data_IF_939671105013
#
_entry.id   IF_939671105013
#
_cell.length_a   1.000
_cell.length_b   1.000
_cell.length_c   1.000
_cell.angle_alpha   90.00
_cell.angle_beta   90.00
_cell.angle_gamma   90.00
#
_symmetry.space_group_name_H-M   'P 1'
#
loop_
_entity.id
_entity.type
_entity.pdbx_description
1 polymer ?
#
# COMPACT_ATOMS: atom_id res chain seq x y z
N UNK A 1 3.30 12.89 8.35
CA UNK A 1 4.35 13.52 8.62
C UNK A 1 3.93 15.39 8.73
N UNK A 2 2.94 15.45 9.07
CA UNK A 2 1.91 16.92 9.34
C UNK A 2 1.87 16.95 10.59
N UNK A 3 2.07 16.15 11.25
CA UNK A 3 1.95 16.50 12.49
C UNK A 3 3.56 16.37 13.66
N UNK A 4 4.13 15.44 12.96
CA UNK A 4 5.76 15.62 13.54
C UNK A 4 6.82 16.85 12.38
N UNK A 5 6.03 16.83 11.59
CA UNK A 5 6.94 18.34 10.62
C UNK A 5 7.39 19.77 11.20
N UNK A 6 5.90 20.21 11.57
CA UNK A 6 6.20 21.43 12.78
C UNK A 6 7.27 22.00 13.69
N UNK A 7 8.18 20.39 14.27
CA UNK A 7 8.86 20.18 15.09
C UNK A 7 8.48 20.33 16.97
N UNK A 8 7.14 20.59 17.03
CA UNK A 8 6.46 20.59 18.36
C UNK A 8 7.59 19.62 19.51
N UNK A 9 8.00 20.18 20.77
CA UNK A 9 8.92 20.02 21.55
C UNK A 9 8.19 18.19 22.42
N UNK A 10 7.17 18.08 21.99
CA UNK A 10 5.93 16.90 22.46
C UNK A 10 5.69 15.85 21.95
N UNK A 11 6.13 16.05 20.69
CA UNK A 11 5.46 14.85 19.58
C UNK A 11 6.31 14.68 18.57
N UNK A 12 6.22 13.42 18.92
CA UNK A 12 7.62 12.45 18.63
C UNK A 12 7.00 11.19 17.74
N UNK A 13 7.56 10.67 16.93
CA UNK A 13 7.56 9.61 15.72
C UNK A 13 8.69 8.36 16.03
N UNK A 14 8.11 7.43 16.02
CA UNK A 14 9.19 6.26 16.20
C UNK A 14 9.08 5.00 15.40
N UNK A 15 8.41 5.32 14.50
CA UNK A 15 8.64 4.65 13.17
C UNK A 15 8.99 5.50 11.70
N UNK A 16 8.62 4.84 10.72
CA UNK A 16 8.52 5.67 9.53
C UNK A 16 7.92 6.21 9.32
N UNK A 17 7.52 7.76 8.33
CA UNK A 17 6.63 8.13 8.03
C UNK A 17 6.05 7.86 6.45
N UNK A 18 4.97 8.21 6.03
CA UNK A 18 4.09 7.98 5.12
C UNK A 18 5.13 8.32 3.63
N UNK A 19 5.96 9.17 3.85
CA UNK A 19 6.89 9.38 2.63
C UNK A 19 7.70 8.58 2.51
N UNK A 20 7.77 8.24 3.54
CA UNK A 20 9.07 6.86 3.06
C UNK A 20 8.40 5.77 2.74
N UNK A 21 7.57 5.44 3.43
CA UNK A 21 6.91 4.06 2.78
C UNK A 21 6.37 3.96 1.60
N UNK A 22 5.43 5.48 0.88
CA UNK A 22 5.03 5.27 -0.48
C UNK A 22 6.50 5.15 -1.22
N UNK A 23 7.60 6.32 -1.01
CA UNK A 23 8.42 6.24 -1.49
C UNK A 23 9.60 4.51 -1.93
N UNK A 24 9.92 4.03 -1.01
CA UNK A 24 9.93 2.71 -0.42
C UNK A 24 9.51 1.68 -1.55
N UNK A 25 8.03 1.90 -1.56
CA UNK A 25 7.58 1.18 -2.97
C UNK A 25 7.24 1.28 -4.14
N UNK A 26 7.52 2.43 -4.36
CA UNK A 26 7.65 3.45 -5.55
C UNK A 26 9.08 2.78 -6.09
N UNK A 27 10.09 3.23 -5.46
CA UNK A 27 11.51 2.70 -5.44
C UNK A 27 11.75 0.89 -5.72
N UNK A 28 10.78 0.29 -4.66
CA UNK A 28 10.73 -0.96 -5.22
C UNK A 28 10.35 -1.73 -6.11
N UNK A 29 8.99 -0.70 -6.45
CA UNK A 29 8.63 -0.86 -8.25
C UNK A 29 9.42 -0.84 -9.51
N UNK A 30 10.31 0.52 -9.29
CA UNK A 30 10.54 0.56 -10.08
C UNK A 30 12.21 -0.11 -10.15
N UNK A 31 12.34 -0.04 -9.48
CA UNK A 31 14.40 -0.60 -9.22
C UNK A 31 14.56 -2.03 -9.43
N UNK A 32 13.84 -3.12 -8.77
CA UNK A 32 13.21 -4.21 -8.22
C UNK A 32 12.95 -4.91 -9.47
N UNK A 33 11.60 -4.62 -9.33
CA UNK A 33 11.17 -5.12 -10.53
C UNK A 33 10.67 -4.61 -11.59
N UNK A 34 11.40 -3.98 -11.58
CA UNK A 34 11.58 -2.94 -13.30
C UNK A 34 10.40 -2.65 -13.86
N UNK A 35 8.82 -2.37 -13.36
CA UNK A 35 7.46 -2.13 -13.88
C UNK A 35 7.78 -0.65 -14.30
N UNK A 36 7.20 -0.15 -15.58
CA UNK A 36 7.11 0.64 -16.22
C UNK A 36 5.40 1.18 -16.38
N UNK A 37 4.68 0.16 -16.35
CA UNK A 37 3.28 1.30 -16.01
C UNK A 37 2.68 0.74 -14.90
N UNK A 38 1.97 1.92 -14.12
CA UNK A 38 1.23 2.28 -12.73
C UNK A 38 0.16 3.03 -12.48
N UNK A 39 -1.52 1.76 -12.56
CA UNK A 39 -2.79 2.79 -12.11
C UNK A 39 -2.23 3.00 -10.33
N UNK A 40 -3.25 4.02 -9.55
CA UNK A 40 -2.98 4.75 -8.38
C UNK A 40 -4.42 4.66 -8.41
N UNK A 41 -5.00 4.30 -7.25
CA UNK A 41 -5.99 4.52 -6.46
C UNK A 41 -5.47 5.02 -4.96
N UNK A 42 -6.37 5.84 -4.84
CA UNK A 42 -6.62 6.15 -3.39
C UNK A 42 -7.97 6.51 -2.50
N UNK A 43 -8.34 6.27 -1.17
CA UNK A 43 -9.56 6.60 -1.00
C UNK A 43 -9.95 7.96 0.05
N UNK A 44 -9.48 9.16 -0.49
CA UNK A 44 -9.46 10.10 -0.32
C UNK A 44 -9.69 10.55 0.81
N UNK A 45 -9.38 9.65 1.78
CA UNK A 45 -8.81 10.11 3.36
C UNK A 45 -6.95 10.74 3.07
N UNK A 46 -7.46 11.75 4.44
CA UNK A 46 -5.63 12.32 4.41
C UNK A 46 -4.99 11.25 3.94
N UNK A 47 -4.76 10.02 5.08
CA UNK A 47 -3.38 8.71 4.66
C UNK A 47 -3.58 8.19 3.65
N UNK A 48 -4.73 7.99 2.90
CA UNK A 48 -5.00 7.35 1.30
C UNK A 48 -4.32 8.57 0.39
N UNK A 49 -4.16 8.97 0.03
CA UNK A 49 -3.93 10.73 -0.49
C UNK A 49 -2.23 10.56 -0.48
N UNK A 50 -2.39 10.96 0.86
CA UNK A 50 -1.00 11.22 1.37
C UNK A 50 -0.06 10.57 1.07
N UNK A 51 -0.21 9.05 1.04
CA UNK A 51 0.41 7.80 0.66
C UNK A 51 0.51 7.35 -0.89
N UNK A 52 -0.61 8.24 -1.50
CA UNK A 52 -0.45 7.94 -2.84
C UNK A 52 -0.05 8.63 -3.61
N UNK A 53 0.52 9.86 -3.51
CA UNK A 53 1.27 11.48 -3.75
C UNK A 53 2.29 11.24 -4.00
N UNK A 54 3.20 10.53 -2.90
CA UNK A 54 4.53 10.50 -2.55
C UNK A 54 4.67 9.38 -3.65
N UNK A 55 3.93 7.82 -3.68
CA UNK A 55 4.19 6.88 -4.86
C UNK A 55 3.74 7.81 -5.85
N UNK A 56 3.76 8.27 -6.64
CA UNK A 56 3.46 9.35 -7.82
C UNK A 56 4.66 9.83 -8.18
N UNK A 57 4.78 10.75 -7.17
CA UNK A 57 5.86 11.89 -7.34
C UNK A 57 7.16 10.54 -7.52
N UNK A 58 7.50 9.83 -6.55
CA UNK A 58 8.70 8.95 -6.57
C UNK A 58 7.98 7.96 -7.71
N UNK A 59 7.34 7.52 -8.54
CA UNK A 59 7.44 6.38 -9.59
C UNK A 59 7.71 7.18 -10.86
N UNK A 60 7.53 8.76 -11.12
CA UNK A 60 7.53 9.64 -12.01
C UNK A 60 8.85 9.70 -12.03
N UNK A 61 9.67 10.15 -10.79
CA UNK A 61 10.88 10.44 -11.08
C UNK A 61 12.07 9.25 -11.12
N UNK A 62 11.21 8.16 -11.03
CA UNK A 62 11.90 6.98 -11.47
C UNK A 62 11.41 6.45 -12.87
N UNK A 63 10.82 7.74 -13.57
CA UNK A 63 10.53 6.66 -15.30
C UNK A 63 9.50 6.05 -15.42
N UNK A 64 8.74 5.92 -14.68
CA UNK A 64 7.86 5.27 -14.24
C UNK A 64 6.45 6.00 -14.84
N UNK A 65 5.10 5.41 -15.99
CA UNK A 65 3.83 5.98 -16.11
C UNK A 65 3.27 5.70 -15.19
N UNK A 66 2.52 6.62 -14.98
CA UNK A 66 0.96 6.74 -13.84
C UNK A 66 -0.05 6.49 -14.90
N UNK A 67 -0.28 5.87 -15.55
CA UNK A 67 -1.06 5.48 -16.74
C UNK A 67 -2.78 5.93 -16.80
N UNK A 68 -2.58 5.39 -15.32
CA UNK A 68 -4.76 6.17 -14.75
C UNK A 68 -4.54 6.51 -12.95
N UNK A 69 -5.12 6.88 -12.85
CA UNK A 69 -5.19 8.10 -11.38
C UNK A 69 -6.67 7.61 -10.99
N UNK A 70 -7.58 7.21 -9.59
CA UNK A 70 -8.28 6.94 -9.68
C UNK A 70 -8.28 7.38 -8.15
N UNK A 71 -10.00 7.08 -8.11
CA UNK A 71 -10.23 7.34 -6.30
C UNK A 71 -11.36 6.91 -6.31
N UNK A 72 -11.58 6.13 -4.84
CA UNK A 72 -12.73 5.76 -4.23
C UNK A 72 -13.12 6.59 -2.92
N UNK A 73 -13.79 5.92 -1.88
CA UNK A 73 -14.01 5.95 -0.33
C UNK A 73 -13.25 5.16 0.30
N UNK A 74 -13.32 5.43 1.75
CA UNK A 74 -12.89 4.64 2.48
C UNK A 74 -14.28 3.55 3.32
N UNK A 75 -15.63 3.93 2.44
CA UNK A 75 -17.03 3.17 2.74
C UNK A 75 -16.99 2.35 1.68
N UNK A 76 -16.15 2.13 0.24
CA UNK A 76 -16.71 1.54 -0.96
C UNK A 76 -16.09 0.30 -0.48
N UNK A 77 -17.57 -0.21 -1.42
CA UNK A 77 -17.18 -1.77 -0.89
C UNK A 77 -17.36 -2.57 -2.88
N UNK A 78 -17.62 -2.13 -3.74
CA UNK A 78 -17.35 -2.34 -5.39
C UNK A 78 -16.34 -1.16 -5.89
N UNK A 79 -15.75 -1.64 -6.68
CA UNK A 79 -14.69 -0.89 -7.32
C UNK A 79 -14.42 -2.01 -8.94
N UNK A 80 -15.45 -2.48 -9.48
CA UNK A 80 -15.73 -2.96 -11.06
C UNK A 80 -15.24 -1.86 -11.47
N UNK A 81 -16.18 -0.67 -11.89
CA UNK A 81 -16.26 0.41 -12.72
C UNK A 81 -14.37 0.90 -12.79
N UNK A 82 -13.73 1.33 -11.79
CA UNK A 82 -12.63 1.60 -11.93
C UNK A 82 -11.85 0.66 -12.23
N UNK A 83 -12.30 -0.17 -11.58
CA UNK A 83 -11.33 -1.75 -11.75
C UNK A 83 -11.22 -1.70 -13.69
N UNK A 84 -12.01 -1.70 -13.82
CA UNK A 84 -12.63 -2.16 -15.67
C UNK A 84 -11.65 -1.00 -16.21
N UNK A 85 -11.99 0.57 -15.75
CA UNK A 85 -11.11 1.66 -16.40
C UNK A 85 -9.57 1.59 -16.80
N UNK A 86 -9.45 1.08 -15.26
CA UNK A 86 -7.30 0.49 -15.01
C UNK A 86 -7.15 -0.33 -15.93
N UNK A 87 -7.58 -1.53 -16.14
CA UNK A 87 -7.58 -3.04 -16.73
C UNK A 87 -7.49 -2.30 -18.42
N UNK A 88 -8.30 -1.32 -18.77
CA UNK A 88 -8.03 -0.86 -20.32
C UNK A 88 -6.62 -0.26 -20.59
N UNK A 89 -6.37 0.71 -19.40
CA UNK A 89 -4.83 0.84 -19.24
C UNK A 89 -3.75 -0.15 -19.32
N UNK A 90 -3.63 -1.53 -19.04
CA UNK A 90 -2.97 -2.38 -18.90
C UNK A 90 -1.69 -1.72 -18.33
N UNK A 91 -1.96 -1.36 -16.82
CA UNK A 91 -0.54 -1.71 -16.04
C UNK A 91 -0.30 -2.81 -15.36
N UNK A 92 1.39 -3.01 -15.66
CA UNK A 92 1.94 -3.77 -14.61
C UNK A 92 1.66 -4.26 -12.98
N UNK A 93 1.49 -2.86 -12.81
CA UNK A 93 0.78 -2.43 -10.79
C UNK A 93 -0.09 -1.51 -10.55
N UNK A 94 -1.00 -2.05 -9.54
CA UNK A 94 -1.88 -0.91 -9.14
C UNK A 94 -1.46 -0.45 -7.42
N UNK A 95 -1.08 0.74 -7.68
CA UNK A 95 -0.99 0.86 -5.91
C UNK A 95 -2.51 1.63 -5.45
N UNK A 96 -2.66 1.36 -4.01
CA UNK A 96 -3.71 1.42 -3.57
C UNK A 96 -3.51 2.50 -1.94
N UNK A 97 -3.82 3.76 -1.81
CA UNK A 97 -3.73 4.28 -0.88
C UNK A 97 -4.93 4.53 0.06
N UNK A 98 -4.99 3.56 1.30
CA UNK A 98 -6.17 3.09 1.79
C UNK A 98 -5.90 2.15 2.88
N UNK A 99 -6.70 1.11 3.40
CA UNK A 99 -6.88 0.32 4.06
C UNK A 99 -7.63 -1.07 3.75
N UNK A 100 -7.16 -2.04 4.92
CA UNK A 100 -7.65 -3.58 4.62
C UNK A 100 -8.70 -3.86 3.79
N UNK A 101 -9.95 -3.19 4.47
CA UNK A 101 -11.47 -2.84 4.14
C UNK A 101 -11.84 -2.73 2.51
N UNK A 102 -11.13 -2.24 2.59
CA UNK A 102 -11.11 -1.98 0.80
C UNK A 102 -10.20 -2.78 0.11
N UNK A 103 -9.20 -3.07 0.20
CA UNK A 103 -7.87 -4.31 -0.05
C UNK A 103 -8.06 -5.46 -0.41
N UNK A 104 -9.06 -5.38 0.50
CA UNK A 104 -9.56 -6.91 0.50
C UNK A 104 -10.82 -7.37 -0.84
N UNK A 105 -11.67 -6.77 -0.64
CA UNK A 105 -12.93 -6.80 -1.55
C UNK A 105 -12.04 -6.35 -3.02
N UNK A 106 -11.37 -5.37 -3.27
CA UNK A 106 -10.90 -5.00 -4.59
C UNK A 106 -9.82 -5.67 -5.14
N UNK A 107 -9.20 -6.60 -4.51
CA UNK A 107 -8.44 -7.63 -4.80
C UNK A 107 -9.22 -9.38 -5.14
N UNK A 108 -10.48 -9.43 -4.59
CA UNK A 108 -11.41 -10.06 -5.21
C UNK A 108 -12.13 -9.62 -6.62
N UNK A 109 -11.94 -8.16 -7.20
CA UNK A 109 -12.48 -7.87 -8.18
C UNK A 109 -11.36 -7.92 -8.91
N UNK A 110 -10.43 -7.58 -8.76
CA UNK A 110 -9.17 -7.84 -9.62
C UNK A 110 -8.88 -9.04 -10.22
N UNK A 111 -9.47 -10.37 -9.29
CA UNK A 111 -9.39 -11.47 -9.92
C UNK A 111 -10.12 -11.89 -11.15
N UNK A 112 -11.63 -11.05 -10.72
CA UNK A 112 -12.75 -11.49 -11.52
C UNK A 112 -12.77 -11.07 -12.55
N UNK A 113 -11.87 -9.55 -13.20
CA UNK A 113 -11.71 -9.24 -14.03
C UNK A 113 -10.09 -9.13 -14.53
N UNK A 114 -9.75 -10.78 -14.40
CA UNK A 114 -8.69 -11.23 -14.65
C UNK A 114 -7.22 -10.50 -14.77
N UNK A 115 -7.33 -9.38 -13.80
CA UNK A 115 -6.12 -8.50 -13.05
C UNK A 115 -5.44 -9.16 -12.45
N UNK A 116 -5.64 -10.76 -11.75
CA UNK A 116 -5.26 -10.82 -10.65
C UNK A 116 -3.83 -11.24 -10.18
N UNK A 117 -3.21 -11.27 -11.87
CA UNK A 117 -1.27 -11.53 -11.96
C UNK A 117 -0.84 -9.91 -11.79
N UNK A 118 -1.40 -8.80 -11.87
CA UNK A 118 -0.82 -7.59 -11.28
C UNK A 118 -0.69 -7.24 -10.42
N UNK A 119 0.57 -6.78 -10.15
CA UNK A 119 1.24 -6.20 -8.61
C UNK A 119 -0.14 -5.14 -7.85
N UNK A 120 0.46 -5.60 -6.46
CA UNK A 120 -0.65 -4.75 -5.77
C UNK A 120 0.46 -4.41 -4.69
N UNK A 121 0.30 -3.27 -5.00
CA UNK A 121 0.97 -2.35 -3.45
C UNK A 121 0.24 -1.32 -3.14
N UNK A 122 0.40 -1.38 -1.43
CA UNK A 122 -0.07 -0.65 -0.38
C UNK A 122 0.93 -0.14 0.68
N UNK A 123 0.07 0.46 1.60
CA UNK A 123 0.92 0.81 2.71
C UNK A 123 0.81 -0.06 4.02
N UNK A 124 0.83 -0.53 4.85
CA UNK A 124 0.80 -0.50 6.36
C UNK A 124 -0.36 -1.23 6.77
N UNK A 125 -1.63 0.03 6.08
CA UNK A 125 -3.08 0.41 6.79
C UNK A 125 -3.81 -0.98 5.70
N UNK A 126 -3.16 -1.46 4.69
CA UNK A 126 -3.51 -2.76 3.69
C UNK A 126 -3.19 -4.16 4.53
N UNK A 127 -1.98 -3.78 4.97
CA UNK A 127 -1.11 -5.33 5.15
C UNK A 127 -1.48 -5.76 6.48
N UNK A 128 -2.45 -6.14 6.92
CA UNK A 128 -3.37 -6.65 8.38
C UNK A 128 -2.92 -8.15 7.78
N UNK A 129 -3.09 -8.80 8.82
CA UNK A 129 -3.32 -10.18 9.05
C UNK A 129 -4.81 -10.28 8.51
N UNK A 130 -5.86 -9.76 8.95
CA UNK A 130 -7.39 -10.07 8.15
C UNK A 130 -7.30 -9.57 6.57
N UNK A 131 -5.98 -9.37 5.72
CA UNK A 131 -6.25 -8.84 4.71
C UNK A 131 -6.93 -10.50 3.16
N UNK A 132 -6.17 -11.59 4.08
CA UNK A 132 -6.47 -12.75 3.17
C UNK A 132 -7.97 -13.13 3.34
N UNK A 133 -8.54 -12.73 4.58
CA UNK A 133 -10.01 -13.34 4.65
C UNK A 133 -10.65 -12.18 4.02
N UNK A 134 -10.45 -11.00 4.14
CA UNK A 134 -12.08 -9.78 3.61
C UNK A 134 -11.05 -10.27 2.15
N UNK A 135 -10.23 -10.66 1.42
CA UNK A 135 -10.22 -10.70 0.20
C UNK A 135 -10.69 -12.50 -0.05
N UNK A 136 -11.19 -13.25 0.83
CA UNK A 136 -11.66 -14.26 0.37
C UNK A 136 -10.87 -15.10 -0.14
N UNK A 137 -9.67 -15.24 0.58
CA UNK A 137 -8.63 -16.35 -0.02
C UNK A 137 -8.53 -16.33 -1.34
N UNK A 138 -8.50 -15.08 -2.30
CA UNK A 138 -8.18 -14.27 -3.90
C UNK A 138 -7.14 -14.70 -4.02
N UNK A 139 -6.49 -15.27 -5.30
CA UNK A 139 -5.10 -15.79 -5.89
C UNK A 139 -4.39 -14.16 -5.81
N UNK A 140 -5.45 -13.55 -5.96
CA UNK A 140 -4.60 -11.94 -6.18
C UNK A 140 -3.52 -11.53 -4.78
N UNK A 141 -3.94 -11.84 -3.97
CA UNK A 141 -3.33 -11.57 -2.42
C UNK A 141 -1.67 -12.32 -2.57
N UNK A 142 -1.32 -13.08 -3.12
CA UNK A 142 -0.29 -13.49 -3.36
C UNK A 142 1.10 -12.53 -4.53
N UNK A 143 0.26 -11.52 -4.92
CA UNK A 143 1.06 -10.47 -5.92
C UNK A 143 1.00 -9.20 -5.09
N UNK A 144 0.59 -9.27 -3.37
CA UNK A 144 0.23 -8.25 -2.37
C UNK A 144 2.01 -7.76 -1.87
N UNK A 145 2.50 -6.69 -2.36
CA UNK A 145 3.52 -5.97 -1.44
C UNK A 145 3.23 -4.46 -0.78
N UNK A 146 3.59 -4.39 0.51
CA UNK A 146 3.01 -3.93 1.59
C UNK A 146 4.60 -2.82 2.12
N UNK A 147 4.42 -2.10 1.88
CA UNK A 147 5.74 -1.01 3.60
C UNK A 147 5.31 -1.14 4.44
N UNK A 148 5.53 -1.25 5.88
CA UNK A 148 5.76 -1.13 7.35
C UNK A 148 6.28 -0.21 7.42
N UNK A 149 6.14 0.69 8.96
CA UNK A 149 7.10 1.38 9.16
C UNK A 149 7.92 1.66 10.38
N UNK A 150 8.13 -0.07 10.70
CA UNK A 150 9.20 -0.68 11.04
C UNK A 150 9.60 -2.09 10.75
N UNK A 151 10.46 -2.53 11.50
CA UNK A 151 10.98 -4.04 11.20
C UNK A 151 10.33 -4.96 12.29
N UNK A 152 10.19 -6.54 11.85
CA UNK A 152 9.73 -6.93 12.41
C UNK A 152 10.51 -7.34 13.77
N UNK A 153 9.80 -7.50 14.88
CA UNK A 153 10.41 -7.69 16.23
C UNK A 153 11.49 -8.60 16.20
N UNK A 154 11.47 -9.81 15.41
CA UNK A 154 12.49 -10.93 15.12
C UNK A 154 13.43 -10.42 15.13
N UNK A 155 13.69 -9.53 13.89
CA UNK A 155 14.93 -8.66 13.01
C UNK A 155 15.31 -7.64 14.37
N UNK A 156 14.75 -7.45 15.48
CA UNK A 156 15.52 -6.28 15.85
C UNK A 156 16.43 -6.22 16.88
N UNK A 157 17.51 -5.66 17.09
CA UNK A 157 18.10 -6.01 18.03
C UNK A 157 17.28 -5.78 19.31
N UNK A 158 18.04 -6.80 20.17
CA UNK A 158 17.17 -7.23 21.63
C UNK A 158 15.62 -7.85 21.38
N UNK A 159 15.34 -7.49 20.07
CA UNK A 159 13.72 -7.66 20.15
C UNK A 159 12.98 -8.89 20.46
N UNK A 160 14.06 -10.24 20.84
CA UNK A 160 13.37 -11.13 21.06
C UNK A 160 13.27 -11.56 22.33
N UNK A 161 14.37 -10.67 23.16
CA UNK A 161 14.08 -10.74 24.69
C UNK A 161 13.08 -9.59 24.93
N UNK A 162 12.61 -8.95 24.47
CA UNK A 162 11.60 -7.45 24.44
C UNK A 162 9.98 -8.62 24.01
N UNK A 163 10.52 -9.54 23.24
CA UNK A 163 8.82 -10.04 23.14
C UNK A 163 8.76 -11.04 24.24
N UNK A 164 9.78 -11.85 24.80
CA UNK A 164 9.99 -12.77 26.00
C UNK A 164 9.19 -12.21 27.57
N UNK A 165 9.47 -10.76 27.55
CA UNK A 165 9.37 -10.00 28.61
C UNK A 165 7.78 -9.48 28.14
N UNK A 166 7.26 -9.40 27.21
CA UNK A 166 5.95 -9.05 26.43
C UNK A 166 4.78 -9.81 27.08
N UNK A 167 5.44 -11.18 26.43
CA UNK A 167 4.20 -12.50 26.66
C UNK A 167 4.23 -12.90 28.33
N UNK A 168 5.61 -12.37 28.89
CA UNK A 168 5.39 -12.64 30.27
C UNK A 168 4.21 -12.13 31.09
N UNK A 169 3.88 -11.32 30.92
CA UNK A 169 2.96 -10.25 31.11
C UNK A 169 1.44 -10.30 31.21
#
# INVERSE_FOLDING_TARGET
PAITKPGYNTTYRLIANDNSLGAALAIYASDALKLKNVAVIDDRTAYGQGLANVFKETARQKGMNVVAEEFTTDKATDFMAILTNIRGKKPDAIFYGGLDAQSGPMLRQLEQLGLGNVKFFSGDGSCTEKLPELAGKSASVANVTCATGGISVEKMAGGQDWKKRYDAK
#
